data_IF_155340529940
#
_entry.id   IF_155340529940
#
_cell.length_a   1.000
_cell.length_b   1.000
_cell.length_c   1.000
_cell.angle_alpha   90.00
_cell.angle_beta   90.00
_cell.angle_gamma   90.00
#
_symmetry.space_group_name_H-M   'P 1'
#
loop_
_entity.id
_entity.type
_entity.pdbx_description
1 polymer ?
#
# COMPACT_ATOMS: atom_id res chain seq x y z
N UNK A 1 48.22 39.42 77.62
CA UNK A 1 48.19 39.44 76.01
C UNK A 1 48.26 38.45 75.28
N UNK A 2 46.85 38.55 75.06
CA UNK A 2 46.30 36.92 74.53
C UNK A 2 46.10 37.09 72.73
N UNK A 3 46.65 36.54 72.26
CA UNK A 3 46.45 36.31 70.55
C UNK A 3 45.30 35.45 70.37
N UNK A 4 44.09 35.76 69.81
CA UNK A 4 42.97 35.03 69.18
C UNK A 4 43.68 34.35 67.77
N UNK A 5 43.43 32.73 67.55
CA UNK A 5 43.23 32.37 66.05
C UNK A 5 42.33 32.04 65.57
N UNK A 6 41.92 33.17 64.56
CA UNK A 6 40.10 32.80 63.66
C UNK A 6 40.66 31.55 63.19
N UNK A 7 40.15 30.57 63.13
CA UNK A 7 39.71 29.52 61.80
C UNK A 7 38.68 29.81 60.97
N UNK A 8 39.53 30.36 59.84
CA UNK A 8 38.51 29.64 58.76
C UNK A 8 37.97 28.46 58.00
N UNK A 9 36.78 27.87 58.43
CA UNK A 9 36.28 27.02 57.68
C UNK A 9 36.03 27.00 56.14
N UNK A 10 36.37 26.31 55.23
CA UNK A 10 36.16 26.14 54.07
C UNK A 10 34.97 25.46 53.63
N UNK A 11 33.25 25.72 53.42
CA UNK A 11 32.32 24.81 52.87
C UNK A 11 32.81 25.02 51.67
N UNK A 12 33.25 23.12 50.76
CA UNK A 12 33.16 23.52 49.55
C UNK A 12 31.73 22.76 49.23
N UNK A 13 31.11 23.19 48.16
CA UNK A 13 29.85 23.02 47.85
C UNK A 13 29.85 22.35 46.49
N UNK A 14 29.92 21.26 46.49
CA UNK A 14 30.16 19.60 45.51
C UNK A 14 28.44 19.83 44.31
N UNK A 15 28.43 20.64 43.34
CA UNK A 15 27.60 20.88 42.40
C UNK A 15 27.78 19.84 41.64
N UNK A 16 26.78 18.46 42.12
CA UNK A 16 26.50 17.54 41.30
C UNK A 16 25.77 17.88 39.55
N UNK A 17 26.34 17.75 38.98
CA UNK A 17 25.72 18.03 37.73
C UNK A 17 25.22 16.35 37.23
N UNK A 18 24.23 16.46 37.58
CA UNK A 18 23.09 15.08 36.87
C UNK A 18 22.63 15.43 35.60
N UNK A 19 23.92 14.57 34.62
CA UNK A 19 23.36 14.66 33.06
C UNK A 19 22.42 14.08 33.18
N UNK A 20 20.90 14.49 32.61
CA UNK A 20 20.20 13.22 31.90
C UNK A 20 20.76 13.16 30.65
N UNK A 21 20.83 12.06 30.64
CA UNK A 21 21.27 11.24 29.49
C UNK A 21 19.70 10.55 28.89
N UNK A 22 18.91 11.72 28.13
CA UNK A 22 17.72 11.29 27.64
C UNK A 22 18.07 10.23 26.57
N UNK A 23 17.65 8.81 26.84
CA UNK A 23 17.84 7.93 26.40
C UNK A 23 16.29 7.89 25.04
N UNK A 24 16.83 8.59 23.72
CA UNK A 24 15.46 8.38 22.99
C UNK A 24 15.46 6.91 22.92
N UNK A 25 14.30 6.18 23.28
CA UNK A 25 13.98 5.00 23.58
C UNK A 25 13.56 4.97 21.65
N UNK A 26 14.62 3.83 21.24
CA UNK A 26 13.79 3.77 19.34
C UNK A 26 12.18 2.81 19.51
N UNK A 27 11.52 3.86 18.64
CA UNK A 27 10.09 3.03 18.56
C UNK A 27 10.35 1.46 18.54
N UNK A 28 9.82 0.85 19.29
CA UNK A 28 9.50 -0.64 18.78
C UNK A 28 8.82 -0.86 17.09
N UNK A 29 9.50 -2.00 16.21
CA UNK A 29 8.73 -1.95 15.22
C UNK A 29 7.22 -2.36 15.34
N UNK A 30 6.18 -2.38 14.43
CA UNK A 30 5.01 -2.59 14.52
C UNK A 30 5.34 -4.31 14.51
N UNK A 31 4.60 -5.16 14.93
CA UNK A 31 4.26 -6.80 15.40
C UNK A 31 3.28 -7.47 14.80
N UNK A 32 2.63 -6.22 14.40
CA UNK A 32 0.88 -7.22 14.02
C UNK A 32 1.26 -7.62 12.40
N UNK A 33 -0.43 -7.82 11.89
CA UNK A 33 -0.48 -8.39 10.47
C UNK A 33 -0.31 -7.55 9.39
N UNK A 34 0.20 -7.81 8.56
CA UNK A 34 0.44 -7.06 7.23
C UNK A 34 -0.95 -7.39 6.43
N UNK A 35 -0.80 -6.13 5.43
CA UNK A 35 -2.14 -6.71 4.51
C UNK A 35 -1.45 -5.59 3.44
N UNK A 36 -0.98 -6.06 2.37
CA UNK A 36 0.13 -6.07 0.73
C UNK A 36 -1.05 -6.06 -0.04
N UNK A 37 -1.76 -4.40 -0.21
CA UNK A 37 -2.47 -3.89 -0.95
C UNK A 37 -2.56 -3.53 -1.95
N UNK A 38 -0.92 -3.70 -2.67
CA UNK A 38 -0.41 -3.75 -4.11
C UNK A 38 0.73 -4.65 -4.24
N UNK A 39 0.57 -5.91 -4.67
CA UNK A 39 1.30 -7.01 -4.93
C UNK A 39 1.43 -7.65 -6.58
N UNK A 40 2.29 -7.52 -7.15
CA UNK A 40 2.56 -7.99 -8.66
C UNK A 40 3.33 -9.52 -8.73
N UNK A 41 3.04 -10.33 -8.98
CA UNK A 41 3.22 -12.07 -9.50
C UNK A 41 3.49 -12.15 -11.06
N UNK A 42 3.75 -11.43 -11.77
CA UNK A 42 4.39 -10.99 -13.45
C UNK A 42 4.81 -12.29 -13.70
N UNK A 43 5.00 -12.51 -15.35
CA UNK A 43 5.29 -14.06 -15.65
C UNK A 43 7.10 -13.89 -15.44
N UNK A 44 7.46 -12.74 -15.14
CA UNK A 44 9.00 -12.52 -15.16
C UNK A 44 9.16 -12.94 -13.78
N UNK A 45 8.46 -13.10 -12.72
CA UNK A 45 8.80 -13.72 -11.32
C UNK A 45 8.47 -15.44 -11.17
N UNK A 46 7.65 -15.51 -12.32
CA UNK A 46 7.02 -17.45 -11.78
C UNK A 46 8.11 -18.11 -12.56
N UNK A 47 8.89 -17.45 -14.01
CA UNK A 47 9.61 -18.34 -15.19
C UNK A 47 10.87 -18.07 -14.42
N UNK A 48 10.99 -17.78 -13.64
CA UNK A 48 12.98 -17.62 -12.95
C UNK A 48 13.79 -16.85 -13.68
N UNK A 49 13.28 -16.27 -14.43
CA UNK A 49 14.79 -15.40 -15.57
C UNK A 49 15.89 -14.54 -14.82
N UNK A 50 15.19 -13.75 -13.98
CA UNK A 50 16.12 -13.08 -13.01
C UNK A 50 16.25 -13.63 -11.36
N UNK A 51 16.44 -14.69 -11.16
CA UNK A 51 16.31 -15.57 -10.00
C UNK A 51 14.36 -16.29 -9.95
N UNK A 52 14.92 -17.14 -9.77
CA UNK A 52 13.38 -18.24 -9.08
C UNK A 52 12.92 -17.38 -8.12
N UNK A 53 11.50 -17.13 -8.57
CA UNK A 53 10.46 -16.88 -7.22
C UNK A 53 9.33 -17.43 -7.85
N UNK A 54 9.45 -18.77 -7.89
CA UNK A 54 8.44 -19.79 -7.39
C UNK A 54 7.22 -19.50 -6.78
N UNK A 55 5.76 -19.72 -6.36
CA UNK A 55 4.97 -19.42 -5.25
C UNK A 55 5.64 -19.97 -4.12
N UNK A 56 5.97 -21.29 -3.76
CA UNK A 56 6.59 -21.60 -2.28
C UNK A 56 7.60 -20.46 -1.83
N UNK A 57 8.81 -19.55 -2.52
CA UNK A 57 9.52 -18.87 -2.30
C UNK A 57 8.71 -17.51 -1.73
N UNK A 58 7.87 -16.74 -2.73
CA UNK A 58 7.15 -15.79 -2.33
C UNK A 58 6.01 -15.92 -1.58
N UNK A 59 6.02 -16.96 -1.21
CA UNK A 59 4.67 -17.06 0.15
C UNK A 59 5.42 -16.82 1.23
N UNK A 60 6.77 -17.94 1.45
CA UNK A 60 8.07 -17.88 2.83
C UNK A 60 7.98 -16.01 2.75
N UNK A 61 8.63 -15.48 1.62
CA UNK A 61 8.43 -14.22 2.06
C UNK A 61 7.54 -13.55 2.64
N UNK A 62 6.34 -13.36 2.16
CA UNK A 62 5.12 -12.94 3.12
C UNK A 62 5.03 -13.51 3.99
N UNK A 63 5.25 -14.86 4.28
CA UNK A 63 5.12 -15.41 5.88
C UNK A 63 6.12 -15.00 6.71
N UNK A 64 7.75 -14.81 6.43
CA UNK A 64 8.50 -14.43 7.09
C UNK A 64 8.56 -12.77 7.48
N UNK A 65 7.52 -11.98 6.74
CA UNK A 65 7.27 -10.20 7.20
C UNK A 65 6.26 -10.37 7.25
N UNK A 66 5.53 -11.29 7.71
CA UNK A 66 3.92 -11.44 8.76
C UNK A 66 3.13 -10.84 7.82
N UNK A 67 2.90 -11.15 7.00
CA UNK A 67 2.04 -10.52 5.26
C UNK A 67 0.65 -11.34 5.60
N UNK A 68 -0.55 -11.44 5.72
CA UNK A 68 -1.97 -12.45 5.61
C UNK A 68 -2.85 -12.20 4.88
N UNK A 69 -2.98 -10.81 3.94
CA UNK A 69 -3.50 -11.03 2.93
C UNK A 69 -3.08 -9.88 1.87
N UNK A 70 -3.25 -10.36 0.86
CA UNK A 70 -2.80 -9.83 -0.61
C UNK A 70 -3.55 -9.42 -1.03
N UNK A 71 -3.65 -8.01 -2.31
CA UNK A 71 -3.98 -7.19 -3.77
C UNK A 71 -3.28 -8.54 -3.99
N UNK A 72 -3.83 -9.21 -5.09
CA UNK A 72 -2.99 -9.93 -6.01
C UNK A 72 -3.47 -9.39 -7.63
N UNK A 73 -2.22 -9.01 -8.24
CA UNK A 73 -3.12 -8.04 -9.68
C UNK A 73 -1.87 -8.40 -10.70
N UNK A 74 -1.83 -9.17 -11.19
CA UNK A 74 -0.54 -10.11 -12.16
C UNK A 74 -0.73 -9.33 -13.80
N UNK A 75 0.00 -9.22 -14.80
CA UNK A 75 0.52 -8.95 -15.87
C UNK A 75 1.22 -10.39 -16.30
N UNK A 76 0.42 -11.31 -17.38
CA UNK A 76 -0.58 -11.31 -17.11
C UNK A 76 -1.70 -11.72 -16.23
N UNK A 77 -3.07 -11.67 -15.96
CA UNK A 77 -3.68 -12.84 -15.19
C UNK A 77 -3.58 -14.07 -15.07
N UNK A 78 -2.60 -15.05 -15.67
CA UNK A 78 -2.01 -15.94 -14.99
C UNK A 78 -0.85 -15.96 -13.63
N UNK A 79 -0.63 -15.23 -13.52
CA UNK A 79 -0.12 -14.93 -12.13
C UNK A 79 -0.68 -14.69 -11.20
N UNK A 80 -1.43 -13.91 -11.49
CA UNK A 80 -2.84 -13.35 -9.98
C UNK A 80 -3.81 -15.42 -9.85
N UNK A 81 -3.87 -16.08 -11.25
CA UNK A 81 -4.26 -17.52 -10.73
C UNK A 81 -3.34 -18.47 -10.88
N UNK A 82 -2.31 -18.33 -10.98
CA UNK A 82 -1.02 -19.37 -9.77
C UNK A 82 -1.11 -18.91 -8.72
N UNK A 83 -0.94 -17.72 -8.35
CA UNK A 83 -1.18 -17.86 -6.71
C UNK A 83 -2.31 -18.27 -5.69
N UNK A 84 -3.89 -17.89 -6.52
CA UNK A 84 -5.00 -18.19 -6.56
C UNK A 84 -5.04 -19.90 -6.13
N UNK A 85 -4.10 -20.70 -7.49
CA UNK A 85 -4.11 -22.01 -7.38
C UNK A 85 -3.73 -22.80 -6.66
N UNK A 86 -2.05 -22.11 -5.65
CA UNK A 86 -1.35 -22.87 -4.15
C UNK A 86 -2.27 -22.87 -2.99
N UNK A 87 -3.67 -23.48 -3.06
CA UNK A 87 -4.63 -22.80 -2.37
C UNK A 87 -3.82 -24.33 -0.79
N UNK A 88 -3.49 -24.82 -0.61
CA UNK A 88 -2.30 -25.64 -0.28
C UNK A 88 -1.18 -24.76 0.67
N UNK A 89 -0.73 -24.08 -0.14
CA UNK A 89 0.82 -23.36 0.12
C UNK A 89 0.57 -21.95 0.73
N UNK A 90 -0.67 -21.09 0.39
CA UNK A 90 -1.32 -19.82 0.32
C UNK A 90 -2.07 -20.59 1.93
N UNK A 91 -2.54 -21.50 2.40
CA UNK A 91 -3.48 -22.12 3.48
C UNK A 91 -2.03 -22.17 4.84
N UNK A 92 -1.54 -23.09 4.24
CA UNK A 92 -0.24 -23.08 4.86
C UNK A 92 0.95 -21.87 5.23
N UNK A 93 1.07 -20.96 4.42
CA UNK A 93 2.00 -19.64 4.70
C UNK A 93 0.81 -18.99 5.58
N UNK A 94 -0.39 -19.07 5.78
CA UNK A 94 -1.46 -18.40 6.25
C UNK A 94 -2.02 -17.19 5.55
N UNK A 95 -1.99 -17.05 3.78
CA UNK A 95 -1.77 -15.81 3.20
C UNK A 95 -3.18 -15.80 2.82
N UNK A 96 -3.86 -14.85 2.56
CA UNK A 96 -5.38 -14.68 2.14
C UNK A 96 -5.38 -14.14 0.47
N UNK A 97 -5.43 -15.02 -0.43
CA UNK A 97 -5.43 -14.35 -1.93
C UNK A 97 -6.86 -13.31 -2.31
N UNK A 98 -6.61 -12.18 -2.18
CA UNK A 98 -7.70 -10.83 -3.19
C UNK A 98 -7.63 -11.20 -4.34
N UNK A 99 -8.36 -11.50 -5.33
CA UNK A 99 -7.61 -11.53 -6.93
C UNK A 99 -8.24 -10.15 -7.60
N UNK A 100 -7.33 -9.41 -8.45
CA UNK A 100 -7.91 -8.06 -9.14
C UNK A 100 -7.84 -8.51 -10.24
N UNK A 101 -8.73 -7.78 -11.45
CA UNK A 101 -8.24 -8.30 -12.65
C UNK A 101 -7.04 -7.23 -13.42
N UNK A 102 -6.20 -7.71 -14.15
CA UNK A 102 -5.09 -6.89 -14.23
C UNK A 102 -5.24 -6.74 -15.81
N UNK A 103 -5.70 -5.08 -16.52
CA UNK A 103 -6.17 -4.95 -17.58
C UNK A 103 -5.15 -5.08 -18.88
N UNK A 104 -4.20 -6.02 -18.66
CA UNK A 104 -3.07 -5.87 -19.35
C UNK A 104 -3.01 -7.47 -20.10
N UNK A 105 -2.76 -7.37 -20.96
CA UNK A 105 -2.35 -8.68 -21.80
C UNK A 105 -0.87 -8.70 -21.55
N UNK A 106 -0.49 -7.78 -22.15
CA UNK A 106 1.31 -7.51 -22.06
C UNK A 106 1.48 -6.10 -22.22
N UNK A 107 2.80 -5.31 -22.38
CA UNK A 107 3.54 -4.12 -22.18
C UNK A 107 2.64 -3.21 -23.48
N UNK A 108 2.25 -3.44 -24.58
CA UNK A 108 1.40 -2.98 -25.55
C UNK A 108 0.22 -2.33 -24.87
N UNK A 109 -0.43 -3.23 -23.49
CA UNK A 109 -1.99 -2.53 -23.24
C UNK A 109 -1.28 -1.16 -22.40
N UNK A 110 -0.26 -0.66 -21.90
CA UNK A 110 -0.20 0.17 -20.64
C UNK A 110 -0.53 1.30 -21.50
N UNK A 111 -0.08 1.51 -22.99
CA UNK A 111 -0.57 3.08 -23.73
C UNK A 111 -2.09 3.03 -24.41
N UNK A 112 -2.79 2.01 -24.34
CA UNK A 112 -3.94 1.76 -25.48
C UNK A 112 -5.51 1.36 -24.58
N UNK A 113 -5.32 0.57 -23.07
CA UNK A 113 -6.27 -0.42 -22.23
C UNK A 113 -7.63 0.74 -22.38
N UNK A 114 -7.22 2.13 -22.45
CA UNK A 114 -8.31 3.21 -21.88
C UNK A 114 -9.19 2.99 -23.09
N UNK A 115 -8.64 2.77 -24.37
CA UNK A 115 -9.32 3.25 -25.64
C UNK A 115 -9.54 1.48 -26.07
N UNK A 116 -9.30 0.67 -25.85
CA UNK A 116 -9.24 -0.87 -26.64
C UNK A 116 -10.31 -1.66 -26.10
N UNK A 117 -11.60 -1.84 -26.96
CA UNK A 117 -12.67 -2.40 -26.38
C UNK A 117 -12.50 -3.79 -25.99
N UNK A 118 -11.26 -4.45 -26.50
CA UNK A 118 -10.89 -5.61 -26.60
C UNK A 118 -10.56 -6.03 -24.92
N UNK A 119 -10.16 -5.27 -24.60
CA UNK A 119 -9.71 -5.11 -23.13
C UNK A 119 -10.90 -4.85 -22.26
N UNK A 120 -12.12 -4.43 -22.03
CA UNK A 120 -13.51 -4.13 -21.88
C UNK A 120 -13.95 -5.63 -21.98
N UNK A 121 -13.84 -6.21 -22.49
CA UNK A 121 -14.48 -7.98 -22.62
C UNK A 121 -13.57 -8.89 -22.32
N UNK A 122 -12.37 -8.85 -22.13
CA UNK A 122 -11.06 -9.15 -21.46
C UNK A 122 -12.03 -9.76 -20.09
N UNK A 123 -11.99 -8.32 -19.45
CA UNK A 123 -11.96 -7.90 -17.97
C UNK A 123 -13.69 -8.45 -17.76
N UNK A 124 -14.65 -8.84 -18.62
CA UNK A 124 -16.02 -8.85 -18.75
C UNK A 124 -15.85 -10.67 -18.62
N UNK A 125 -14.83 -11.16 -19.31
CA UNK A 125 -14.57 -12.82 -19.46
C UNK A 125 -14.02 -13.41 -18.20
N UNK A 126 -12.90 -12.66 -17.58
CA UNK A 126 -12.33 -12.62 -16.49
C UNK A 126 -13.12 -13.06 -15.20
N UNK A 127 -14.29 -11.83 -15.00
CA UNK A 127 -15.29 -11.28 -13.92
C UNK A 127 -16.10 -12.52 -13.94
N UNK A 128 -16.34 -13.01 -14.98
CA UNK A 128 -17.52 -14.52 -15.36
C UNK A 128 -16.41 -15.60 -15.07
N UNK A 129 -15.62 -15.68 -15.18
CA UNK A 129 -14.92 -17.26 -14.95
C UNK A 129 -14.48 -17.36 -13.55
N UNK A 130 -13.77 -16.08 -12.62
CA UNK A 130 -13.55 -16.23 -11.35
C UNK A 130 -12.13 -16.81 -11.66
N UNK A 131 -11.80 -17.04 -10.31
CA UNK A 131 -10.83 -17.41 -9.69
C UNK A 131 -10.60 -18.66 -8.71
N UNK A 132 -9.85 -19.76 -8.57
CA UNK A 132 -10.36 -20.67 -7.71
C UNK A 132 -10.76 -20.29 -5.78
N UNK A 133 -9.91 -19.38 -5.90
CA UNK A 133 -10.53 -18.60 -3.87
C UNK A 133 -11.73 -17.99 -4.53
N UNK A 134 -12.43 -17.64 -5.66
CA UNK A 134 -13.85 -17.39 -5.43
C UNK A 134 -13.71 -15.97 -6.57
N UNK A 135 -14.53 -15.24 -6.90
CA UNK A 135 -14.49 -14.44 -7.93
C UNK A 135 -13.56 -13.13 -7.87
N UNK A 136 -13.45 -12.13 -9.02
CA UNK A 136 -12.40 -11.20 -9.01
C UNK A 136 -12.95 -10.40 -7.64
N UNK A 137 -12.48 -9.45 -7.11
CA UNK A 137 -12.82 -8.35 -6.04
C UNK A 137 -12.41 -7.25 -6.36
N UNK A 138 -11.69 -7.05 -7.75
CA UNK A 138 -11.16 -5.36 -7.89
C UNK A 138 -11.07 -5.63 -9.63
N UNK A 139 -10.62 -4.71 -10.28
CA UNK A 139 -9.76 -4.36 -11.59
C UNK A 139 -8.62 -3.31 -11.08
N UNK A 140 -7.71 -3.83 -12.19
CA UNK A 140 -6.75 -2.64 -11.99
C UNK A 140 -5.33 -3.34 -11.34
N UNK A 141 -4.17 -3.18 -10.97
CA UNK A 141 -3.49 -2.16 -11.32
C UNK A 141 -3.58 -1.86 -12.72
N UNK A 142 -3.90 -0.55 -13.09
CA UNK A 142 -3.81 0.20 -14.60
C UNK A 142 -3.37 1.54 -14.06
N UNK A 143 -2.41 1.95 -15.33
CA UNK A 143 -1.73 3.11 -15.60
C UNK A 143 -2.60 4.38 -16.04
N UNK A 144 -2.27 5.84 -16.15
CA UNK A 144 -2.18 6.86 -17.11
C UNK A 144 -1.88 7.50 -16.51
N UNK A 145 -0.61 7.49 -17.94
CA UNK A 145 0.31 8.67 -17.78
C UNK A 145 -0.28 10.08 -17.99
N UNK A 146 -1.18 10.44 -19.40
CA UNK A 146 -1.79 10.99 -19.40
C UNK A 146 -3.15 11.02 -18.57
N UNK A 147 -3.46 12.14 -17.91
CA UNK A 147 -4.75 11.86 -16.93
C UNK A 147 -6.31 12.53 -18.10
N UNK A 148 -6.04 13.04 -19.25
CA UNK A 148 -6.96 12.69 -20.02
C UNK A 148 -7.44 11.53 -20.79
N UNK A 149 -6.53 10.62 -20.52
CA UNK A 149 -7.45 9.33 -20.96
C UNK A 149 -8.01 8.63 -20.04
N UNK A 150 -8.32 9.36 -18.80
CA UNK A 150 -9.29 8.87 -18.36
C UNK A 150 -10.56 8.90 -18.69
N UNK A 151 -10.88 9.65 -19.91
CA UNK A 151 -11.78 10.10 -20.88
C UNK A 151 -12.30 9.08 -21.77
N UNK A 152 -11.48 8.03 -21.62
CA UNK A 152 -11.03 7.06 -23.03
C UNK A 152 -12.63 5.96 -22.32
N UNK A 153 -12.82 5.39 -24.25
CA UNK A 153 -14.33 4.99 -23.68
C UNK A 153 -14.43 3.81 -22.69
N UNK A 154 -13.07 3.33 -22.71
CA UNK A 154 -12.85 1.96 -22.08
C UNK A 154 -12.86 2.12 -20.71
N UNK A 155 -11.76 2.83 -20.41
CA UNK A 155 -12.09 3.80 -19.11
C UNK A 155 -13.44 4.08 -18.42
N UNK A 156 -13.98 4.93 -18.86
CA UNK A 156 -15.22 5.13 -18.64
C UNK A 156 -16.23 3.74 -18.42
N UNK A 157 -15.92 2.72 -19.38
CA UNK A 157 -17.23 1.92 -19.05
C UNK A 157 -16.69 0.82 -18.00
N UNK A 158 -15.02 0.83 -17.39
CA UNK A 158 -14.92 0.28 -16.35
C UNK A 158 -14.98 0.95 -15.22
N UNK A 159 -14.74 2.27 -15.21
CA UNK A 159 -15.39 2.98 -13.87
C UNK A 159 -16.82 2.38 -13.19
N UNK A 160 -17.82 3.07 -14.38
CA UNK A 160 -19.24 2.64 -14.41
C UNK A 160 -19.40 0.88 -13.57
N UNK A 161 -18.66 -0.20 -14.63
CA UNK A 161 -18.91 -1.37 -14.00
C UNK A 161 -18.16 -1.72 -12.64
N UNK A 162 -17.14 -0.94 -12.61
CA UNK A 162 -16.97 -1.01 -11.21
C UNK A 162 -17.68 -0.89 -10.02
N UNK A 163 -18.36 0.60 -9.91
CA UNK A 163 -19.60 0.58 -9.52
C UNK A 163 -20.79 0.08 -9.31
N UNK A 164 -20.94 -0.17 -10.40
CA UNK A 164 -22.11 -1.29 -10.44
C UNK A 164 -22.05 -2.67 -9.93
N UNK A 165 -20.87 -3.24 -9.93
CA UNK A 165 -20.32 -4.49 -9.34
C UNK A 165 -19.97 -4.34 -8.26
N UNK A 166 -19.73 -3.69 -7.22
CA UNK A 166 -19.09 -2.78 -6.29
C UNK A 166 -17.59 -3.57 -5.77
N UNK A 167 -16.69 -3.29 -7.06
CA UNK A 167 -15.31 -3.72 -7.58
C UNK A 167 -14.64 -2.88 -6.97
N UNK A 168 -13.49 -3.09 -6.19
CA UNK A 168 -12.63 -2.15 -6.13
C UNK A 168 -11.87 -1.78 -7.05
N UNK A 169 -10.90 -0.78 -7.26
CA UNK A 169 -10.22 0.03 -8.06
C UNK A 169 -8.73 0.08 -7.70
N UNK A 170 -7.84 -0.29 -8.51
CA UNK A 170 -6.60 0.21 -7.87
C UNK A 170 -6.12 0.65 -9.29
N UNK A 171 -5.52 2.02 -8.74
CA UNK A 171 -5.18 2.48 -10.47
C UNK A 171 -4.24 3.75 -10.13
N UNK A 172 -2.79 3.17 -10.74
CA UNK A 172 -1.39 4.19 -11.00
C UNK A 172 -2.03 5.85 -11.46
N UNK A 173 -2.33 6.67 -11.60
CA UNK A 173 -1.86 7.91 -11.98
C UNK A 173 -2.06 8.91 -10.70
N UNK A 174 -2.33 10.20 -11.41
CA UNK A 174 -2.16 11.28 -10.90
C UNK A 174 -3.35 12.17 -10.32
N UNK A 175 -2.98 12.82 -9.46
CA UNK A 175 -4.23 13.90 -8.67
C UNK A 175 -5.36 14.05 -10.01
N UNK A 176 -4.93 14.85 -11.01
CA UNK A 176 -6.08 14.90 -11.75
C UNK A 176 -7.05 14.17 -12.75
N UNK A 177 -6.29 12.71 -12.98
CA UNK A 177 -6.94 11.53 -13.17
C UNK A 177 -8.13 10.97 -12.17
N UNK A 178 -7.81 11.07 -11.26
CA UNK A 178 -8.53 11.28 -9.85
C UNK A 178 -10.11 11.65 -9.90
N UNK A 179 -9.92 13.17 -10.08
CA UNK A 179 -11.20 13.76 -10.53
C UNK A 179 -12.36 13.19 -11.83
N UNK A 180 -11.20 12.88 -12.86
CA UNK A 180 -11.91 12.56 -13.54
C UNK A 180 -12.03 10.90 -14.06
N UNK A 181 -11.83 10.09 -13.57
CA UNK A 181 -12.14 8.70 -13.13
C UNK A 181 -13.42 8.55 -12.27
N UNK A 182 -13.69 9.24 -11.11
CA UNK A 182 -14.34 9.85 -10.25
C UNK A 182 -16.04 9.89 -11.11
N UNK A 183 -15.79 11.32 -11.57
CA UNK A 183 -17.28 11.70 -12.63
C UNK A 183 -17.54 10.61 -13.80
N UNK A 184 -16.82 9.63 -13.74
CA UNK A 184 -17.39 8.75 -14.68
C UNK A 184 -18.22 7.36 -14.23
N UNK A 185 -18.60 7.64 -12.51
CA UNK A 185 -18.95 6.89 -11.98
C UNK A 185 -21.03 7.30 -12.20
N UNK A 186 -22.07 6.44 -11.71
CA UNK A 186 -23.15 6.67 -11.46
C UNK A 186 -23.52 8.18 -10.46
N UNK A 187 -22.75 7.54 -9.40
CA UNK A 187 -22.41 8.79 -7.34
C UNK A 187 -21.68 9.62 -7.77
N UNK A 188 -21.00 9.85 -9.26
CA UNK A 188 -20.00 10.78 -8.91
C UNK A 188 -18.98 10.26 -8.06
N UNK A 189 -18.37 9.16 -7.70
CA UNK A 189 -16.99 8.86 -6.95
C UNK A 189 -18.09 8.84 -6.08
N UNK A 190 -18.82 8.78 -5.50
CA UNK A 190 -18.95 8.63 -3.56
C UNK A 190 -19.14 7.42 -3.33
N UNK A 191 -19.54 6.33 -4.02
CA UNK A 191 -20.05 4.78 -3.74
C UNK A 191 -18.59 4.14 -4.39
N UNK A 192 -17.53 4.62 -5.45
CA UNK A 192 -16.90 3.96 -5.61
C UNK A 192 -16.12 3.86 -4.57
N UNK A 193 -14.94 2.55 -4.48
CA UNK A 193 -13.60 2.06 -3.56
C UNK A 193 -12.49 2.12 -5.06
N UNK A 194 -11.88 3.37 -4.36
CA UNK A 194 -10.27 2.98 -5.37
C UNK A 194 -9.41 3.44 -4.28
N UNK A 195 -8.37 2.42 -4.69
CA UNK A 195 -6.76 2.62 -3.90
C UNK A 195 -6.24 3.30 -5.03
N UNK A 196 -5.78 4.46 -4.31
CA UNK A 196 -4.83 5.48 -5.52
C UNK A 196 -3.47 5.15 -5.28
N UNK A 197 -2.53 3.83 -6.01
CA UNK A 197 -1.58 3.63 -6.18
C UNK A 197 -0.59 4.99 -6.04
N UNK A 198 0.19 4.91 -5.07
CA UNK A 198 1.37 5.41 -4.45
C UNK A 198 0.85 6.52 -4.24
N UNK A 199 -0.01 7.13 -3.97
CA UNK A 199 -1.11 8.10 -3.38
C UNK A 199 -0.76 9.17 -4.57
N UNK A 200 -0.93 8.89 -5.71
CA UNK A 200 -0.15 9.68 -6.87
C UNK A 200 1.14 9.82 -7.73
N UNK A 201 0.79 9.58 -9.07
CA UNK A 201 2.38 9.38 -9.70
C UNK A 201 3.07 11.02 -9.30
N UNK A 202 4.20 10.67 -9.70
CA UNK A 202 4.84 12.29 -9.06
C UNK A 202 4.77 12.94 -8.23
N UNK A 203 4.09 12.21 -7.15
CA UNK A 203 4.43 12.96 -5.72
C UNK A 203 3.24 14.17 -5.59
N UNK A 204 1.44 13.72 -5.66
CA UNK A 204 0.92 14.77 -5.63
C UNK A 204 0.85 15.48 -3.46
N UNK A 205 0.60 17.10 -3.51
CA UNK A 205 1.29 17.51 -2.38
C UNK A 205 0.23 16.90 -1.28
N UNK A 206 0.73 17.09 0.04
CA UNK A 206 -0.12 16.16 0.97
C UNK A 206 -1.66 16.90 0.70
N UNK A 207 -1.67 18.32 0.81
CA UNK A 207 -3.16 19.25 1.17
C UNK A 207 -3.74 18.65 -0.21
N UNK A 208 -3.16 18.35 -1.20
CA UNK A 208 -4.17 17.69 -2.39
C UNK A 208 -4.51 16.31 -2.29
N UNK A 209 -3.66 15.26 -1.95
CA UNK A 209 -4.49 14.15 -1.56
C UNK A 209 -5.05 13.75 -0.26
N UNK A 210 -5.17 15.14 0.71
CA UNK A 210 -6.13 15.12 1.54
C UNK A 210 -7.48 15.58 1.43
N UNK A 211 -7.41 16.58 0.40
CA UNK A 211 -8.71 17.33 -0.20
C UNK A 211 -9.57 16.64 -1.20
N UNK A 212 -8.42 15.42 -2.15
CA UNK A 212 -9.26 14.21 -2.69
C UNK A 212 -10.03 13.27 -1.64
N UNK A 213 -9.68 12.59 -0.09
CA UNK A 213 -9.88 11.87 0.30
C UNK A 213 -11.45 12.51 0.92
N UNK A 214 -11.11 13.66 1.25
CA UNK A 214 -12.68 14.55 1.79
C UNK A 214 -13.55 14.35 0.47
N UNK A 215 -13.41 15.04 -0.45
CA UNK A 215 -14.06 15.14 -1.72
C UNK A 215 -14.71 13.25 -1.83
N UNK A 216 -14.22 12.49 -2.33
CA UNK A 216 -14.20 10.42 -2.14
C UNK A 216 -14.34 10.01 -0.99
N UNK A 217 -15.63 9.73 -0.57
CA UNK A 217 -15.42 8.28 0.57
C UNK A 217 -14.93 7.37 0.75
N UNK A 218 -14.79 6.72 -1.05
CA UNK A 218 -13.94 5.23 -0.65
C UNK A 218 -12.72 5.40 -1.64
N UNK A 219 -11.70 6.88 -1.38
CA UNK A 219 -10.72 7.08 -2.04
C UNK A 219 -9.75 6.42 -1.20
N UNK A 220 -8.85 5.44 -1.09
CA UNK A 220 -7.62 5.34 0.03
C UNK A 220 -5.99 5.64 -0.74
N UNK A 221 -5.39 5.95 -0.10
CA UNK A 221 -3.96 6.16 -0.37
C UNK A 221 -3.28 4.55 0.12
N UNK A 222 -3.07 4.58 -1.31
CA UNK A 222 -1.33 3.04 -1.34
C UNK A 222 -0.34 3.51 -1.53
N UNK A 223 0.65 3.34 -0.33
CA UNK A 223 1.72 3.91 0.27
C UNK A 223 3.08 3.43 -0.72
N UNK A 224 3.02 2.64 -1.49
CA UNK A 224 4.44 1.99 -1.88
C UNK A 224 5.12 3.11 -2.98
N UNK A 225 6.43 2.93 -2.54
CA UNK A 225 7.45 4.30 -3.63
C UNK A 225 6.27 5.78 -3.13
N UNK A 226 5.95 6.29 -2.29
CA UNK A 226 5.46 7.21 -2.01
C UNK A 226 6.57 7.94 -1.77
N UNK A 227 7.28 9.08 -2.55
CA UNK A 227 7.87 10.31 -2.48
C UNK A 227 7.58 11.07 -1.14
N UNK A 228 8.89 11.71 -0.70
CA UNK A 228 8.14 12.11 0.70
C UNK A 228 7.39 11.45 1.64
N UNK A 229 7.33 10.34 2.06
CA UNK A 229 6.75 9.71 2.58
C UNK A 229 7.97 9.75 4.44
N UNK A 230 8.02 9.47 4.19
CA UNK A 230 9.53 8.93 5.24
C UNK A 230 10.67 9.61 5.16
N UNK A 231 11.11 10.54 6.37
CA UNK A 231 12.42 10.78 6.35
C UNK A 231 13.57 10.09 7.04
N UNK A 232 14.23 11.10 7.46
CA UNK A 232 15.24 10.66 8.35
C UNK A 232 15.32 9.28 9.36
N UNK A 233 16.32 8.29 8.74
CA UNK A 233 15.92 7.14 9.63
C UNK A 233 15.02 6.13 9.29
N UNK A 234 13.85 6.53 8.09
CA UNK A 234 12.89 5.86 7.76
C UNK A 234 11.44 6.30 8.55
N UNK A 235 11.37 6.80 9.51
CA UNK A 235 10.41 8.08 10.01
C UNK A 235 9.81 8.27 9.28
N UNK A 236 8.12 8.44 9.75
CA UNK A 236 7.33 9.30 8.90
C UNK A 236 7.51 10.81 8.54
N UNK A 237 7.76 11.56 7.31
CA UNK A 237 7.64 12.63 7.55
C UNK A 237 6.31 13.35 8.12
N UNK A 238 6.72 14.86 9.02
CA UNK A 238 5.56 15.51 9.52
C UNK A 238 4.33 15.52 9.10
N UNK A 239 4.35 16.08 7.98
CA UNK A 239 3.18 15.97 7.24
C UNK A 239 2.30 14.79 6.87
N UNK A 240 2.88 13.49 6.39
CA UNK A 240 2.45 12.48 6.36
C UNK A 240 2.02 11.78 7.32
N UNK A 241 2.67 12.10 8.73
CA UNK A 241 2.43 11.59 9.77
C UNK A 241 1.23 12.39 10.29
N UNK A 242 1.02 13.65 10.48
CA UNK A 242 -0.31 14.28 10.65
C UNK A 242 -1.59 14.17 9.76
N UNK A 243 -1.17 13.89 8.32
CA UNK A 243 -2.19 13.26 7.87
C UNK A 243 -3.11 11.79 7.71
N UNK A 244 -1.99 10.94 8.02
CA UNK A 244 -1.95 9.48 8.36
C UNK A 244 -3.00 9.40 9.90
N UNK A 245 -2.36 10.57 10.87
CA UNK A 245 -2.94 10.64 12.75
C UNK A 245 -4.76 11.16 12.35
N UNK A 246 -5.26 12.25 11.32
CA UNK A 246 -6.05 12.58 11.10
C UNK A 246 -7.00 11.59 10.10
N UNK A 247 -6.47 10.54 9.09
CA UNK A 247 -7.54 9.51 8.50
C UNK A 247 -7.09 8.47 8.54
N UNK A 248 -6.99 7.82 9.24
CA UNK A 248 -6.05 6.21 9.94
C UNK A 248 -7.34 5.61 8.80
N UNK A 249 -8.54 5.28 8.60
CA UNK A 249 -9.03 4.32 7.75
C UNK A 249 -8.69 5.06 6.39
N UNK A 250 -7.92 5.38 6.04
CA UNK A 250 -7.46 5.79 4.58
C UNK A 250 -6.28 5.39 3.80
N UNK A 251 -5.09 4.67 4.30
CA UNK A 251 -4.33 4.77 4.09
C UNK A 251 -3.94 2.99 4.13
N UNK A 252 -3.48 2.05 2.74
CA UNK A 252 -2.54 1.26 3.20
C UNK A 252 -1.23 1.17 2.35
N UNK A 253 -0.53 -0.05 3.04
CA UNK A 253 0.50 -0.62 2.46
C UNK A 253 0.52 -1.11 1.72
N UNK A 254 1.58 -1.39 0.89
CA UNK A 254 1.98 -2.45 -0.38
C UNK A 254 3.58 -2.29 -0.62
N UNK A 255 3.61 -3.89 -1.29
CA UNK A 255 5.15 -4.03 -1.79
C UNK A 255 5.05 -3.58 -3.69
N UNK A 256 4.35 -3.18 -3.91
CA UNK A 256 4.39 -3.07 -5.41
C UNK A 256 5.41 -3.83 -6.52
N UNK A 257 5.30 -5.22 -6.27
CA UNK A 257 6.69 -6.31 -6.69
C UNK A 257 6.33 -6.16 -8.29
N UNK A 258 6.26 -5.17 -8.81
CA UNK A 258 6.50 -5.22 -10.89
C UNK A 258 7.29 -5.46 -11.15
N UNK A 259 8.79 -5.83 -10.72
CA UNK A 259 10.14 -6.12 -11.30
C UNK A 259 10.79 -7.60 -9.94
N UNK A 260 11.10 -8.09 -10.76
CA UNK A 260 12.21 -9.45 -9.80
C UNK A 260 12.88 -8.91 -8.79
N UNK A 261 13.67 -7.67 -8.99
CA UNK A 261 14.04 -7.28 -7.91
C UNK A 261 13.54 -6.60 -6.75
N UNK A 262 12.14 -6.19 -6.75
CA UNK A 262 11.28 -5.95 -5.76
C UNK A 262 10.79 -7.52 -4.72
N UNK A 263 11.04 -8.66 -5.40
CA UNK A 263 11.01 -9.92 -4.78
C UNK A 263 11.97 -10.28 -4.00
N UNK A 264 13.48 -9.71 -4.44
CA UNK A 264 14.54 -10.21 -3.93
C UNK A 264 14.80 -9.09 -2.39
N UNK A 265 13.83 -8.05 -2.39
CA UNK A 265 14.25 -7.25 -1.11
C UNK A 265 12.51 -7.05 -0.35
N UNK A 266 11.69 -7.92 -0.87
CA UNK A 266 10.75 -8.06 -0.36
C UNK A 266 10.08 -7.70 1.47
N UNK A 267 11.18 -8.70 1.85
CA UNK A 267 10.94 -8.73 3.52
C UNK A 267 11.65 -7.22 4.36
N UNK A 268 12.44 -6.73 3.36
CA UNK A 268 13.17 -5.27 3.52
C UNK A 268 11.96 -4.16 3.70
N UNK A 269 11.25 -4.50 2.43
CA UNK A 269 10.02 -3.31 2.33
C UNK A 269 9.45 -3.37 3.28
N UNK A 270 8.86 -4.83 3.27
CA UNK A 270 8.01 -4.79 4.57
C UNK A 270 8.44 -4.28 6.05
N UNK A 271 9.73 -4.57 5.91
CA UNK A 271 10.34 -4.25 7.50
C UNK A 271 10.34 -3.01 7.55
N UNK A 272 10.59 -2.17 6.41
CA UNK A 272 10.40 -0.82 6.24
C UNK A 272 8.80 0.16 6.63
N UNK A 273 7.92 -0.67 6.39
CA UNK A 273 6.92 0.39 6.95
C UNK A 273 6.46 -0.66 8.74
N UNK A 274 7.15 -1.41 8.59
CA UNK A 274 6.93 -2.29 10.46
C UNK A 274 7.62 -0.63 11.06
N UNK A 275 8.91 -0.05 10.45
CA UNK A 275 9.86 1.05 11.39
C UNK A 275 8.44 1.72 11.60
N UNK A 276 8.41 2.68 10.63
CA UNK A 276 7.16 4.03 10.73
C UNK A 276 5.70 3.52 11.22
N UNK A 277 5.32 2.64 11.14
CA UNK A 277 4.18 1.79 11.55
C UNK A 277 4.25 1.85 12.85
N UNK A 278 5.65 1.31 13.71
CA UNK A 278 5.65 1.87 14.79
C UNK A 278 6.08 2.90 15.99
N UNK A 279 6.12 4.08 15.03
CA UNK A 279 6.15 5.16 15.67
C UNK A 279 4.84 5.96 15.55
N UNK A 280 3.58 5.10 15.31
CA UNK A 280 2.18 5.87 15.70
C UNK A 280 1.78 5.10 16.50
N UNK A 281 0.44 5.66 17.05
CA UNK A 281 -0.41 5.16 18.06
C UNK A 281 -0.77 3.45 17.46
N UNK A 282 -1.01 2.59 18.53
CA UNK A 282 -1.11 1.43 18.13
C UNK A 282 -2.24 1.26 17.39
N UNK A 283 -3.50 1.60 17.64
CA UNK A 283 -4.66 1.29 17.30
C UNK A 283 -4.44 2.31 15.90
N UNK A 284 -3.73 3.52 15.25
CA UNK A 284 -3.58 3.48 13.88
C UNK A 284 -2.22 3.01 13.36
N UNK A 285 -1.48 2.59 13.87
CA UNK A 285 -0.45 1.25 12.82
C UNK A 285 -1.38 0.11 12.72
N UNK A 286 -2.02 -0.45 13.66
CA UNK A 286 -3.28 -1.60 12.85
C UNK A 286 -3.82 -1.26 11.93
N UNK A 287 -4.68 0.24 12.34
CA UNK A 287 -5.20 0.35 11.06
C UNK A 287 -4.88 0.14 9.71
N UNK A 288 -4.12 1.23 9.23
CA UNK A 288 -3.28 1.27 8.02
C UNK A 288 -2.62 0.10 7.71
N UNK A 289 -1.77 -0.90 8.64
CA UNK A 289 -1.30 -2.04 8.56
C UNK A 289 -2.13 -2.98 7.87
N UNK A 290 -3.42 -3.17 8.24
CA UNK A 290 -4.25 -4.52 8.37
C UNK A 290 -6.03 -4.26 8.17
N UNK A 291 -6.41 -3.55 9.34
CA UNK A 291 -7.79 -3.56 9.14
C UNK A 291 -8.52 -2.42 8.20
N UNK A 292 -7.88 -1.79 7.51
CA UNK A 292 -7.94 -1.06 6.57
C UNK A 292 -8.30 -2.10 5.72
N UNK A 293 -7.42 -2.60 4.89
CA UNK A 293 -7.80 -3.64 4.02
C UNK A 293 -8.30 -4.63 4.36
N UNK A 294 -8.75 -5.53 5.33
CA UNK A 294 -9.62 -6.40 5.80
C UNK A 294 -11.04 -5.93 5.81
N UNK A 295 -11.15 -4.92 6.06
CA UNK A 295 -12.60 -4.56 6.34
C UNK A 295 -12.78 -3.64 4.59
N UNK A 296 -12.35 -3.50 3.53
CA UNK A 296 -12.55 -3.21 2.31
C UNK A 296 -12.80 -4.88 1.46
N UNK A 297 -12.09 -5.52 2.12
CA UNK A 297 -12.60 -6.84 1.73
C UNK A 297 -13.16 -7.86 2.10
N UNK A 298 -13.73 -7.53 3.67
CA UNK A 298 -14.59 -8.32 4.89
C UNK A 298 -13.96 -9.80 5.02
N UNK A 299 -12.46 -9.58 5.03
CA UNK A 299 -11.62 -10.31 6.18
C UNK A 299 -11.84 -10.20 7.30
N UNK A 300 -11.78 -11.21 8.22
CA UNK A 300 -12.10 -11.13 9.71
C UNK A 300 -10.63 -11.93 9.94
#
# INVERSE_FOLDING_TARGET
MFTLFFRKTLTCWVFGFISFWSLTALAAEYSGPLFDAHLHYNTEAWNGQTGPHPVPDVLARMQRSGVKAIVSNSRPNDGTIALAQARAETAAASVTVVPFVRLYRNRSDYDTWFRDPTIYDMVLAELALGTPVGPYRGIGEFHLYDSANANGAVAKKLMALAEEKQLVVLAHVDDAAIDLLMAHTASKGQKLRLIWAHTGIGGAPVKRVEALMVKYPGLMGELSYRPGLTCDRGDLCPEWRELILKYPGRFLIGSDTWINQRWQTYEDIMRGYRIWLGGLPPAVAKKVAWDNGAALFGLN
#
